data_IF_454293448013
#
_entry.id   IF_454293448013
#
_cell.length_a   1.000
_cell.length_b   1.000
_cell.length_c   1.000
_cell.angle_alpha   90.00
_cell.angle_beta   90.00
_cell.angle_gamma   90.00
#
_symmetry.space_group_name_H-M   'P 1'
#
loop_
_entity.id
_entity.type
_entity.pdbx_description
1 polymer ?
#
# COMPACT_ATOMS: atom_id res chain seq x y z
N UNK A 1 22.38 50.28 -0.38
CA UNK A 1 22.26 49.46 -1.55
C UNK A 1 22.17 48.26 -1.08
N UNK A 2 21.30 47.59 -1.33
CA UNK A 2 21.18 45.52 -0.38
C UNK A 2 21.09 45.03 -1.93
N UNK A 3 22.08 43.93 -1.83
CA UNK A 3 22.13 42.78 -3.23
C UNK A 3 20.78 42.04 -2.69
N UNK A 4 20.13 42.01 -3.68
CA UNK A 4 18.67 40.99 -3.74
C UNK A 4 19.91 39.97 -3.93
N UNK A 5 19.94 38.92 -3.45
CA UNK A 5 20.48 37.58 -4.25
C UNK A 5 19.28 36.74 -4.16
N UNK A 6 19.35 36.99 -5.53
CA UNK A 6 18.12 36.10 -6.34
C UNK A 6 18.76 34.37 -5.95
N UNK A 7 18.11 33.99 -4.91
CA UNK A 7 17.88 32.41 -4.94
C UNK A 7 17.33 31.61 -6.11
N UNK A 8 18.12 31.55 -7.28
CA UNK A 8 17.66 30.22 -8.30
C UNK A 8 16.64 29.26 -7.71
N UNK A 9 15.56 28.84 -7.77
CA UNK A 9 15.24 28.53 -6.99
C UNK A 9 15.62 26.99 -8.06
N UNK A 10 16.24 26.00 -7.71
CA UNK A 10 16.67 24.66 -8.56
C UNK A 10 15.24 24.30 -8.69
N UNK A 11 15.15 23.89 -10.09
CA UNK A 11 13.72 22.94 -9.97
C UNK A 11 14.18 21.54 -9.96
N UNK A 12 13.33 21.49 -8.41
CA UNK A 12 12.81 20.15 -7.62
C UNK A 12 12.39 19.51 -8.87
N UNK A 13 13.55 17.95 -9.37
CA UNK A 13 13.74 17.20 -10.40
C UNK A 13 12.64 16.07 -9.37
N UNK A 14 10.90 16.66 -9.66
CA UNK A 14 9.89 15.99 -9.61
C UNK A 14 10.38 14.25 -9.18
N UNK A 15 10.37 13.54 -7.79
CA UNK A 15 10.88 12.12 -7.86
C UNK A 15 9.42 11.52 -8.24
N UNK A 16 9.60 10.71 -8.90
CA UNK A 16 8.55 9.63 -9.32
C UNK A 16 8.46 8.61 -8.65
N UNK A 17 6.78 8.52 -7.98
CA UNK A 17 6.55 7.32 -6.97
C UNK A 17 6.26 6.39 -7.50
N UNK A 18 6.86 5.65 -8.56
CA UNK A 18 6.54 4.43 -9.14
C UNK A 18 6.84 3.20 -9.37
N UNK A 19 6.87 2.32 -9.76
CA UNK A 19 7.45 0.88 -9.67
C UNK A 19 6.72 0.16 -11.00
N UNK A 20 7.31 -0.30 -12.59
CA UNK A 20 6.87 -1.06 -13.36
C UNK A 20 5.22 0.14 -13.77
N UNK A 21 5.63 0.90 -13.21
CA UNK A 21 4.38 2.17 -14.35
C UNK A 21 3.09 2.23 -13.58
N UNK A 22 3.24 1.36 -11.92
CA UNK A 22 2.35 1.41 -10.86
C UNK A 22 2.56 2.78 -10.11
N UNK A 23 1.66 3.35 -9.86
CA UNK A 23 2.03 4.85 -9.27
C UNK A 23 1.21 4.68 -7.81
N UNK A 24 1.72 5.32 -6.59
CA UNK A 24 0.73 5.98 -5.61
C UNK A 24 -0.47 6.67 -6.44
N UNK A 25 -1.90 6.30 -5.76
CA UNK A 25 -3.00 7.09 -6.21
C UNK A 25 -3.51 6.39 -6.92
N UNK A 26 -2.50 5.58 -8.30
CA UNK A 26 -3.05 4.58 -9.41
C UNK A 26 -4.72 3.88 -8.76
N UNK A 27 -5.70 3.88 -9.76
CA UNK A 27 -7.05 2.78 -9.14
C UNK A 27 -7.02 1.21 -9.61
N UNK A 28 -7.31 0.29 -8.96
CA UNK A 28 -7.28 -1.09 -9.43
C UNK A 28 -7.24 -1.45 -10.35
N UNK A 29 -8.55 -0.64 -11.15
CA UNK A 29 -8.93 -0.65 -12.32
C UNK A 29 -7.74 -0.64 -13.60
N UNK A 30 -6.83 0.42 -13.45
CA UNK A 30 -6.06 0.17 -14.24
C UNK A 30 -4.82 -0.95 -14.13
N UNK A 31 -5.16 -1.40 -12.97
CA UNK A 31 -3.65 -2.73 -12.62
C UNK A 31 -4.38 -3.81 -12.78
N UNK A 32 -6.08 -3.91 -12.71
CA UNK A 32 -6.97 -5.34 -12.79
C UNK A 32 -6.19 -5.95 -13.38
N UNK A 33 -5.31 -6.11 -14.71
CA UNK A 33 -5.34 -7.28 -15.30
C UNK A 33 -3.26 -7.34 -14.98
N UNK A 34 -2.94 -7.15 -14.11
CA UNK A 34 -1.56 -7.49 -13.32
C UNK A 34 -1.85 -8.15 -12.05
N UNK A 35 -3.25 -8.05 -11.79
CA UNK A 35 -3.70 -9.12 -10.31
C UNK A 35 -4.28 -10.56 -10.72
N UNK A 36 -3.55 -10.96 -10.09
CA UNK A 36 -4.07 -12.85 -10.40
C UNK A 36 -4.21 -13.30 -8.92
N UNK A 37 -4.81 -14.56 -8.61
CA UNK A 37 -5.00 -14.92 -7.62
C UNK A 37 -3.96 -15.50 -6.83
N UNK A 38 -2.79 -16.06 -7.86
CA UNK A 38 -1.47 -16.44 -6.95
C UNK A 38 -0.39 -15.07 -6.86
N UNK A 39 -0.53 -14.49 -7.07
CA UNK A 39 0.25 -13.09 -6.49
C UNK A 39 -0.49 -11.88 -5.58
N UNK A 40 -1.55 -12.09 -5.72
CA UNK A 40 -2.68 -11.38 -4.44
C UNK A 40 -3.01 -12.34 -3.55
N UNK A 41 -2.66 -11.16 -2.38
CA UNK A 41 -3.53 -11.69 -0.88
C UNK A 41 -4.39 -10.47 -0.55
N UNK A 42 -4.73 -10.55 1.03
CA UNK A 42 -5.20 -9.57 1.73
C UNK A 42 -4.09 -9.63 2.55
N UNK A 43 -4.10 -8.53 3.60
CA UNK A 43 -2.94 -8.41 4.51
C UNK A 43 -3.98 -8.94 5.67
N UNK A 44 -3.21 -8.84 6.96
CA UNK A 44 -3.78 -9.67 8.29
C UNK A 44 -5.41 -8.66 8.44
N UNK A 45 -4.65 -7.52 8.51
CA UNK A 45 -5.92 -6.35 8.46
C UNK A 45 -7.29 -6.80 7.88
N UNK A 46 -7.54 -6.99 6.69
CA UNK A 46 -8.30 -7.52 5.77
C UNK A 46 -8.64 -5.92 5.08
N UNK A 47 -7.66 -5.21 5.12
CA UNK A 47 -7.64 -3.88 4.49
C UNK A 47 -7.05 -3.03 2.86
N UNK A 48 -5.91 -3.95 2.95
CA UNK A 48 -5.65 -4.02 2.04
C UNK A 48 -5.19 -5.45 0.96
N UNK A 49 -5.43 -5.08 -0.12
CA UNK A 49 -4.82 -5.77 -0.72
C UNK A 49 -3.20 -6.25 -1.60
N UNK A 50 -2.86 -7.07 -0.97
CA UNK A 50 -1.56 -6.85 -1.53
C UNK A 50 -1.04 -7.62 -3.21
N UNK A 51 -0.49 -6.97 -3.60
CA UNK A 51 0.27 -7.60 -5.11
C UNK A 51 1.67 -7.72 -4.65
N UNK A 52 2.05 -8.91 -4.87
CA UNK A 52 3.55 -9.30 -5.57
C UNK A 52 3.80 -9.20 -6.61
N UNK A 53 4.78 -8.52 -7.55
CA UNK A 53 5.32 -8.85 -8.90
C UNK A 53 6.44 -9.75 -9.07
N UNK A 54 7.05 -10.26 -8.17
CA UNK A 54 8.04 -11.30 -8.31
C UNK A 54 9.05 -11.02 -8.19
N UNK A 55 9.46 -9.61 -7.90
CA UNK A 55 10.77 -9.56 -7.48
C UNK A 55 10.94 -9.37 -6.12
N UNK A 56 12.62 -9.67 -5.82
CA UNK A 56 12.65 -10.07 -4.32
C UNK A 56 14.30 -9.70 -4.04
N UNK A 57 14.42 -9.21 -3.03
CA UNK A 57 16.18 -9.25 -2.14
C UNK A 57 15.78 -10.45 -1.04
N UNK A 58 16.72 -11.54 -1.60
CA UNK A 58 16.55 -12.77 -0.57
C UNK A 58 15.28 -13.14 -0.34
N UNK A 59 14.79 -13.06 0.56
CA UNK A 59 13.64 -13.98 0.97
C UNK A 59 12.26 -12.13 0.81
N UNK A 60 12.80 -11.10 0.89
CA UNK A 60 11.98 -9.97 1.11
C UNK A 60 10.74 -9.53 -0.45
N UNK A 61 9.97 -9.46 -0.25
CA UNK A 61 9.25 -9.84 -2.03
C UNK A 61 9.10 -8.07 -1.81
N UNK A 62 9.26 -7.27 -3.19
CA UNK A 62 8.15 -6.55 -3.87
C UNK A 62 6.76 -6.54 -3.58
N UNK A 63 6.17 -5.03 -2.60
CA UNK A 63 4.92 -5.87 -2.27
C UNK A 63 4.06 -4.40 -2.97
N UNK A 64 2.94 -4.30 -3.72
CA UNK A 64 1.83 -2.93 -4.02
C UNK A 64 1.28 -3.43 -2.95
N UNK A 65 0.33 -2.37 -2.09
CA UNK A 65 -0.89 -2.29 -1.38
C UNK A 65 -2.06 -1.28 -2.12
N UNK A 66 -3.11 -1.90 -2.29
CA UNK A 66 -4.02 -1.53 -2.82
C UNK A 66 -5.41 -1.47 -1.97
N UNK A 67 -5.78 -0.12 -1.03
CA UNK A 67 -6.65 -0.32 -0.45
C UNK A 67 -8.40 -0.50 -0.62
N UNK A 68 -8.56 -1.65 0.55
CA UNK A 68 -9.40 -2.48 -0.34
C UNK A 68 -10.73 -1.87 -0.98
N UNK A 69 -11.11 -0.98 0.39
CA UNK A 69 -11.99 0.28 0.32
C UNK A 69 -12.56 1.38 -0.56
N UNK A 70 -10.94 1.80 -0.99
CA UNK A 70 -11.20 2.93 -1.88
C UNK A 70 -10.41 2.44 -2.93
N UNK A 71 -9.71 1.50 -2.95
CA UNK A 71 -9.00 0.85 -4.56
C UNK A 71 -8.31 1.47 -5.34
N UNK A 72 -7.51 2.46 -4.80
CA UNK A 72 -6.23 3.03 -5.01
C UNK A 72 -4.73 2.23 -4.27
N UNK A 73 -4.08 2.31 -4.95
CA UNK A 73 -2.74 1.89 -4.25
C UNK A 73 -1.90 3.14 -3.33
N UNK A 74 -1.91 2.52 -2.08
CA UNK A 74 -1.36 3.31 -1.13
C UNK A 74 -0.41 3.29 -0.80
N UNK A 75 0.27 1.94 -0.65
CA UNK A 75 1.84 2.00 -0.72
C UNK A 75 2.31 1.24 -1.76
N UNK A 76 3.79 1.28 -1.68
CA UNK A 76 4.78 0.45 -3.06
C UNK A 76 6.10 0.13 -1.95
N UNK A 77 6.65 -0.89 -1.60
CA UNK A 77 7.23 -1.41 -1.29
C UNK A 77 8.20 -1.91 -1.90
N UNK A 78 9.52 -1.42 -2.15
CA UNK A 78 10.26 -2.44 -3.57
C UNK A 78 11.40 -2.70 -3.04
N UNK A 79 11.89 -4.11 -2.78
CA UNK A 79 12.60 -4.26 -2.71
C UNK A 79 13.57 -5.72 -3.96
N UNK A 80 13.40 -5.08 -5.25
CA UNK A 80 14.24 -4.93 -6.50
C UNK A 80 15.14 -4.31 -6.77
N UNK A 81 16.08 -5.32 -6.62
CA UNK A 81 18.09 -4.80 -6.70
C UNK A 81 18.30 -3.81 -8.15
N UNK A 82 17.58 -4.04 -9.36
CA UNK A 82 17.52 -3.70 -10.58
C UNK A 82 17.06 -2.48 -10.12
N UNK A 83 16.19 -2.12 -9.40
CA UNK A 83 15.36 -0.76 -9.16
C UNK A 83 16.26 0.48 -8.83
N UNK A 84 16.36 1.23 -9.71
CA UNK A 84 17.26 2.70 -9.20
C UNK A 84 16.52 3.38 -9.10
N UNK A 85 16.38 4.44 -7.36
CA UNK A 85 15.61 5.36 -7.74
C UNK A 85 16.38 7.08 -8.38
N UNK A 86 17.79 6.82 -8.07
CA UNK A 86 18.37 7.99 -7.99
C UNK A 86 19.82 7.61 -8.59
N UNK A 87 20.95 8.17 -9.09
CA UNK A 87 22.47 7.22 -9.36
C UNK A 87 22.70 7.01 -8.04
N UNK A 88 22.79 7.77 -7.04
CA UNK A 88 23.37 7.43 -5.90
C UNK A 88 22.57 6.85 -4.94
N UNK A 89 21.27 6.61 -5.19
CA UNK A 89 20.04 5.68 -4.27
C UNK A 89 20.12 4.60 -4.78
N UNK A 90 21.06 3.59 -5.22
CA UNK A 90 20.68 2.26 -5.31
C UNK A 90 20.81 1.04 -4.31
N UNK A 91 20.03 -0.04 -4.39
CA UNK A 91 20.32 -1.08 -2.88
C UNK A 91 21.54 -1.76 -3.24
N UNK A 92 21.84 -1.87 -1.87
CA UNK A 92 23.57 -2.05 -1.58
C UNK A 92 24.55 -0.88 -1.23
N UNK A 93 23.93 0.52 -1.67
CA UNK A 93 24.69 1.48 -1.51
C UNK A 93 24.33 1.73 -0.15
N UNK A 94 26.08 2.33 0.66
CA UNK A 94 26.09 2.75 2.46
C UNK A 94 25.69 4.11 2.11
N UNK A 95 24.70 3.97 3.49
CA UNK A 95 24.18 5.14 3.55
C UNK A 95 25.63 6.36 4.00
N UNK A 96 25.51 7.28 3.75
CA UNK A 96 26.56 8.21 3.80
C UNK A 96 25.93 9.35 4.37
N UNK A 97 26.77 10.51 4.97
CA UNK A 97 25.85 11.96 5.49
C UNK A 97 25.59 12.75 4.35
N UNK A 98 26.47 12.43 3.16
CA UNK A 98 25.80 13.69 2.35
C UNK A 98 24.85 13.11 1.35
N UNK A 99 24.56 12.06 1.69
CA UNK A 99 22.90 11.32 1.21
C UNK A 99 21.97 11.69 2.33
N UNK A 100 22.50 11.82 3.21
CA UNK A 100 21.56 11.83 4.87
C UNK A 100 20.97 13.46 4.36
N UNK A 101 22.02 14.52 4.09
CA UNK A 101 21.94 16.22 4.03
C UNK A 101 21.16 16.10 2.50
N UNK A 102 21.82 15.68 1.75
CA UNK A 102 21.48 15.94 0.37
C UNK A 102 19.51 15.58 -0.07
N UNK A 103 18.92 14.27 0.72
CA UNK A 103 18.05 13.53 0.31
C UNK A 103 17.00 13.90 2.03
N UNK A 104 17.71 14.75 2.78
CA UNK A 104 16.69 15.02 4.29
C UNK A 104 16.93 14.04 4.64
N UNK A 105 17.01 13.20 4.92
CA UNK A 105 16.91 11.94 5.96
C UNK A 105 17.11 11.75 7.46
N UNK A 106 16.40 11.19 7.69
CA UNK A 106 15.57 11.24 9.23
C UNK A 106 15.62 10.02 9.66
N UNK A 107 16.07 9.24 10.88
CA UNK A 107 15.75 8.32 11.80
C UNK A 107 14.81 8.37 12.21
N UNK A 108 13.69 7.52 12.47
CA UNK A 108 12.34 7.80 13.39
C UNK A 108 12.78 6.72 14.57
N UNK A 109 12.85 7.25 15.51
CA UNK A 109 12.88 6.95 16.95
C UNK A 109 12.02 5.92 17.26
N UNK A 110 10.88 6.31 16.81
CA UNK A 110 9.66 5.19 17.37
C UNK A 110 10.20 3.70 16.39
N UNK A 111 10.93 3.77 15.57
CA UNK A 111 10.92 2.08 14.76
C UNK A 111 12.80 1.81 14.85
N UNK A 112 13.04 1.81 16.00
CA UNK A 112 13.87 0.60 17.07
C UNK A 112 14.93 -0.33 15.90
N UNK A 113 13.45 -1.32 15.53
CA UNK A 113 13.64 -2.72 15.23
C UNK A 113 13.51 -2.56 13.66
N UNK A 114 12.80 -1.61 12.77
CA UNK A 114 13.05 -1.60 11.73
C UNK A 114 13.64 -0.74 10.90
N UNK A 115 14.95 -0.74 10.78
CA UNK A 115 15.83 -0.18 9.92
C UNK A 115 15.29 0.55 9.04
N UNK A 116 15.06 2.09 8.58
CA UNK A 116 14.30 3.14 7.77
C UNK A 116 15.06 4.52 8.16
N UNK A 117 15.20 4.91 6.93
CA UNK A 117 15.21 6.54 7.10
C UNK A 117 14.15 7.13 5.99
N UNK A 118 13.37 8.18 6.94
CA UNK A 118 12.42 9.12 6.08
C UNK A 118 12.94 10.57 5.45
N UNK A 119 12.18 11.02 4.30
CA UNK A 119 12.62 12.15 3.76
C UNK A 119 11.95 13.14 4.45
N UNK A 120 12.64 14.23 4.95
CA UNK A 120 11.76 15.86 5.13
C UNK A 120 11.37 16.21 4.05
N UNK A 121 12.38 16.12 2.58
CA UNK A 121 12.33 16.25 1.43
C UNK A 121 11.21 15.94 0.27
N UNK A 122 11.47 14.58 0.97
CA UNK A 122 10.62 13.83 -0.18
C UNK A 122 9.28 13.16 0.63
N UNK A 123 8.46 13.76 1.28
CA UNK A 123 7.43 13.19 1.97
C UNK A 123 7.04 11.60 1.84
N UNK A 124 6.85 11.38 1.02
CA UNK A 124 6.20 9.81 0.36
C UNK A 124 7.38 9.15 0.17
N UNK A 125 8.49 9.04 0.58
CA UNK A 125 9.78 8.20 0.54
C UNK A 125 10.25 7.93 1.71
N UNK A 126 10.21 6.45 2.15
CA UNK A 126 11.42 5.96 3.04
C UNK A 126 12.14 4.97 2.45
N UNK A 127 13.61 5.24 2.68
CA UNK A 127 14.61 4.58 2.65
C UNK A 127 14.39 3.21 4.01
N UNK A 128 14.51 2.57 2.91
CA UNK A 128 14.67 0.86 4.23
C UNK A 128 16.15 0.38 3.68
N UNK A 129 16.97 0.13 5.40
CA UNK A 129 17.90 -0.13 5.18
C UNK A 129 18.17 -1.43 5.70
N UNK A 130 19.27 -1.89 5.90
CA UNK A 130 19.92 -3.19 6.66
C UNK A 130 21.73 -2.79 7.26
N UNK A 131 21.03 -3.01 8.85
CA UNK A 131 22.40 -2.09 9.57
C UNK A 131 23.90 -3.07 9.81
N UNK A 132 23.65 -4.01 8.27
CA UNK A 132 25.11 -5.03 8.37
C UNK A 132 24.85 -5.67 9.22
N UNK A 133 23.67 -5.89 10.58
CA UNK A 133 23.43 -7.15 11.51
C UNK A 133 23.94 -8.39 11.56
N UNK A 134 23.87 -8.54 9.80
CA UNK A 134 23.34 -10.17 9.44
C UNK A 134 21.57 -10.35 9.18
N UNK A 135 20.90 -10.03 9.13
CA UNK A 135 19.11 -9.42 8.37
C UNK A 135 19.36 -9.77 7.18
N UNK A 136 19.89 -9.23 6.07
CA UNK A 136 20.40 -10.02 5.04
C UNK A 136 21.89 -10.88 5.23
N UNK A 137 22.08 -12.09 4.62
CA UNK A 137 23.19 -13.31 4.51
C UNK A 137 24.24 -12.11 4.54
N UNK A 138 24.17 -11.33 3.81
CA UNK A 138 25.12 -10.65 2.55
C UNK A 138 25.80 -9.39 3.04
N UNK A 139 25.39 -9.00 4.36
CA UNK A 139 25.47 -7.93 5.27
C UNK A 139 25.86 -7.71 6.54
N UNK A 140 26.76 -8.68 6.72
CA UNK A 140 27.34 -8.71 8.16
C UNK A 140 28.61 -8.00 8.37
N UNK A 141 28.56 -6.56 8.13
CA UNK A 141 30.03 -6.47 8.34
C UNK A 141 30.27 -4.53 9.26
N UNK A 142 29.05 -4.29 9.71
CA UNK A 142 27.86 -2.98 10.70
C UNK A 142 28.19 -2.15 9.72
N UNK A 143 27.69 -2.27 8.40
CA UNK A 143 27.57 -0.94 7.41
C UNK A 143 26.57 -0.90 7.20
N UNK A 144 25.70 0.19 7.40
CA UNK A 144 23.85 0.27 6.91
C UNK A 144 23.98 0.69 5.62
N UNK A 145 23.35 -0.32 4.69
CA UNK A 145 23.13 0.03 3.47
C UNK A 145 21.81 0.26 2.86
N UNK A 146 21.33 0.50 1.69
CA UNK A 146 20.21 0.73 1.46
C UNK A 146 19.48 -0.80 0.70
N UNK A 147 18.34 -1.26 1.17
CA UNK A 147 17.94 -2.75 0.84
C UNK A 147 16.71 -2.80 0.23
N UNK A 148 16.30 -1.48 0.32
CA UNK A 148 14.88 -0.87 -0.28
C UNK A 148 13.90 0.00 -0.31
N UNK A 149 13.11 0.27 -1.35
CA UNK A 149 11.95 1.40 -0.94
C UNK A 149 10.73 1.71 -0.43
N UNK A 150 10.13 2.65 0.36
CA UNK A 150 8.92 2.74 0.14
C UNK A 150 8.32 3.88 0.13
N UNK A 151 7.37 4.11 -0.99
CA UNK A 151 6.35 5.19 -1.44
C UNK A 151 5.24 4.91 -0.88
N UNK A 152 4.60 5.97 -0.11
CA UNK A 152 3.44 6.15 0.36
C UNK A 152 2.74 7.23 0.71
N UNK A 153 1.21 6.84 0.79
CA UNK A 153 0.33 8.54 0.49
C UNK A 153 0.44 8.76 2.18
N UNK A 154 0.55 9.98 2.87
CA UNK A 154 0.67 10.03 3.84
C UNK A 154 -0.96 10.95 4.68
N UNK A 155 -1.40 11.30 3.38
CA UNK A 155 -2.40 11.93 3.91
C UNK A 155 -4.04 10.97 3.40
N UNK A 156 -3.76 9.70 2.82
CA UNK A 156 -4.60 8.72 2.89
C UNK A 156 -5.24 7.78 3.28
N UNK A 157 -4.44 7.85 4.44
CA UNK A 157 -4.42 6.34 5.62
C UNK A 157 -5.22 7.37 6.94
N UNK A 158 -6.31 8.39 6.73
CA UNK A 158 -6.97 8.97 7.83
C UNK A 158 -8.57 8.66 7.43
N UNK A 159 -8.44 7.32 7.82
CA UNK A 159 -10.02 6.32 7.62
C UNK A 159 -10.73 7.12 9.01
N UNK A 160 -11.41 8.82 8.71
CA UNK A 160 -12.46 9.50 9.91
C UNK A 160 -13.16 8.22 9.78
N UNK A 161 -13.35 7.13 11.07
CA UNK A 161 -14.21 6.50 10.82
C UNK A 161 -15.33 7.17 11.93
N UNK A 162 -16.13 7.76 10.70
CA UNK A 162 -17.66 8.35 11.48
C UNK A 162 -18.04 7.37 11.77
N UNK A 163 -18.06 6.77 13.10
CA UNK A 163 -19.55 5.74 13.69
C UNK A 163 -20.42 6.26 13.22
N UNK A 164 -21.58 6.55 12.45
CA UNK A 164 -22.11 6.97 12.13
C UNK A 164 -22.93 5.28 11.90
N UNK A 165 -23.85 4.61 12.80
CA UNK A 165 -24.49 3.47 13.09
C UNK A 165 -25.82 3.39 11.84
N UNK A 166 -24.99 3.07 10.89
CA UNK A 166 -26.21 2.33 9.98
C UNK A 166 -27.05 1.45 10.18
N UNK A 167 -28.84 1.97 10.52
CA UNK A 167 -29.47 1.36 11.55
C UNK A 167 -29.35 -0.12 10.79
N UNK A 168 -29.58 -0.03 9.44
CA UNK A 168 -29.72 -1.48 8.40
C UNK A 168 -28.52 -1.19 7.59
N UNK A 169 -27.66 -2.53 7.21
CA UNK A 169 -26.62 -2.87 6.35
C UNK A 169 -27.33 -3.21 5.18
N UNK A 170 -28.69 -4.00 5.16
CA UNK A 170 -29.06 -4.18 4.16
C UNK A 170 -29.20 -2.80 3.22
N UNK A 171 -29.50 -2.14 3.40
CA UNK A 171 -29.80 -0.59 2.60
C UNK A 171 -28.27 0.16 2.13
N UNK A 172 -27.39 -0.49 2.60
CA UNK A 172 -26.00 -0.16 1.62
C UNK A 172 -25.74 -0.82 0.36
N UNK A 173 -25.08 0.03 -0.22
CA UNK A 173 -24.60 0.53 -1.40
C UNK A 173 -23.49 -0.17 -2.14
N UNK A 174 -22.49 0.14 -1.17
CA UNK A 174 -20.95 -0.42 -1.33
C UNK A 174 -19.72 -0.91 -0.12
N UNK A 175 -18.85 -1.52 -0.07
CA UNK A 175 -18.00 -1.67 0.47
C UNK A 175 -17.71 -0.93 1.69
N UNK A 176 -17.69 0.13 0.97
CA UNK A 176 -17.52 1.21 1.95
C UNK A 176 -18.35 1.75 3.02
N UNK A 177 -19.41 1.70 2.21
CA UNK A 177 -20.70 2.04 3.80
C UNK A 177 -21.01 0.92 4.73
N UNK A 178 -20.61 -0.15 4.11
CA UNK A 178 -20.28 -1.48 5.16
C UNK A 178 -19.38 -1.42 5.75
N UNK A 179 -18.13 -1.32 5.45
CA UNK A 179 -17.18 -0.75 6.31
C UNK A 179 -17.09 0.39 7.88
N UNK A 180 -17.75 1.28 7.08
CA UNK A 180 -18.28 2.51 8.39
C UNK A 180 -19.08 2.05 9.19
N UNK A 181 -19.53 1.15 8.90
CA UNK A 181 -20.92 0.97 9.67
C UNK A 181 -21.01 -0.52 10.86
N UNK A 182 -19.94 -1.51 10.42
CA UNK A 182 -19.71 -3.20 10.52
C UNK A 182 -18.34 -3.56 10.63
N UNK A 183 -18.11 -4.05 11.36
CA UNK A 183 -16.96 -4.46 11.39
C UNK A 183 -17.10 -6.08 11.26
N UNK A 184 -16.91 -6.46 9.80
CA UNK A 184 -16.40 -7.27 9.20
C UNK A 184 -15.95 -8.08 10.35
N UNK A 185 -15.54 -9.47 10.86
CA UNK A 185 -14.81 -10.38 11.24
C UNK A 185 -13.53 -10.21 10.56
N UNK A 186 -12.28 -9.95 11.22
CA UNK A 186 -10.94 -9.54 10.19
C UNK A 186 -11.35 -10.98 9.37
N UNK A 187 -11.78 -12.15 9.66
CA UNK A 187 -11.04 -13.48 9.13
C UNK A 187 -12.44 -13.49 8.17
N UNK A 188 -13.38 -12.62 7.52
CA UNK A 188 -14.60 -12.50 6.85
C UNK A 188 -14.68 -12.23 5.32
N UNK A 189 -13.45 -11.46 5.05
CA UNK A 189 -13.38 -11.08 4.05
C UNK A 189 -12.11 -12.20 3.27
N UNK A 190 -13.13 -12.13 1.88
CA UNK A 190 -11.65 -12.93 0.57
C UNK A 190 -12.00 -12.53 -0.55
N UNK A 191 -10.67 -12.17 -1.47
CA UNK A 191 -10.94 -11.49 -2.69
C UNK A 191 -10.82 -12.54 -3.63
N UNK A 192 -11.65 -12.86 -4.48
CA UNK A 192 -11.05 -13.56 -6.18
C UNK A 192 -10.69 -12.70 -7.17
N UNK A 193 -9.82 -12.23 -7.26
CA UNK A 193 -9.10 -11.58 -8.50
C UNK A 193 -9.87 -11.88 -9.65
N UNK A 194 -9.71 -13.65 -9.69
CA UNK A 194 -10.09 -13.59 -11.18
C UNK A 194 -11.57 -13.85 -12.18
N UNK A 195 -12.94 -13.81 -10.52
CA UNK A 195 -14.02 -13.40 -10.69
C UNK A 195 -14.29 -12.12 -10.16
N UNK A 196 -12.90 -11.13 -10.36
CA UNK A 196 -13.44 -9.72 -9.58
C UNK A 196 -14.28 -9.11 -8.74
N UNK A 197 -14.14 -10.24 -7.55
CA UNK A 197 -15.24 -10.22 -6.72
C UNK A 197 -14.70 -10.13 -5.01
N UNK A 198 -15.48 -9.26 -4.79
CA UNK A 198 -14.80 -9.31 -3.17
C UNK A 198 -16.03 -9.80 -2.23
N UNK A 199 -16.01 -11.14 -1.18
CA UNK A 199 -16.97 -11.52 -0.45
C UNK A 199 -16.33 -10.86 1.01
N UNK A 200 -17.96 -10.83 1.72
CA UNK A 200 -17.50 -10.96 3.27
C UNK A 200 -18.71 -11.36 4.11
N UNK A 201 -18.67 -12.03 5.36
CA UNK A 201 -19.97 -12.09 5.91
C UNK A 201 -19.98 -11.82 7.32
N UNK A 202 -21.79 -11.13 7.29
CA UNK A 202 -21.63 -10.55 8.26
C UNK A 202 -23.17 -11.00 9.03
N UNK A 203 -22.79 -11.60 9.92
CA UNK A 203 -24.44 -12.19 10.76
C UNK A 203 -24.28 -13.69 10.12
N UNK A 204 -25.85 -13.57 9.26
CA UNK A 204 -26.32 -14.98 8.49
C UNK A 204 -26.54 -14.06 6.84
N UNK A 205 -25.57 -13.29 7.25
CA UNK A 205 -25.80 -12.07 5.12
C UNK A 205 -24.18 -13.09 5.32
N UNK A 206 -24.36 -13.43 3.53
CA UNK A 206 -22.86 -13.22 2.90
C UNK A 206 -22.96 -11.57 1.77
N UNK A 207 -22.44 -11.33 1.91
CA UNK A 207 -21.88 -10.30 0.64
C UNK A 207 -21.19 -10.78 -0.49
N UNK A 208 -21.43 -9.84 -1.54
CA UNK A 208 -20.12 -10.06 -3.09
C UNK A 208 -20.42 -8.87 -3.36
N UNK A 209 -19.31 -8.53 -3.81
CA UNK A 209 -19.33 -6.79 -3.66
C UNK A 209 -18.57 -7.22 -5.23
N UNK A 210 -18.53 -5.89 -6.06
CA UNK A 210 -17.37 -6.16 -7.28
C UNK A 210 -16.35 -5.04 -6.73
N UNK A 211 -14.77 -5.99 -7.30
CA UNK A 211 -13.68 -5.70 -6.86
C UNK A 211 -13.19 -4.50 -7.61
N UNK A 212 -13.58 -3.62 -8.46
CA UNK A 212 -13.59 -2.73 -9.49
C UNK A 212 -13.97 -1.45 -9.18
N UNK A 213 -15.69 -1.78 -8.55
CA UNK A 213 -16.39 -0.54 -8.11
C UNK A 213 -17.26 -0.29 -7.00
N UNK A 214 -16.54 -1.37 -6.35
CA UNK A 214 -17.02 -2.31 -4.90
C UNK A 214 -18.59 -2.02 -4.44
N UNK A 215 -19.02 -1.87 -5.66
CA UNK A 215 -20.84 -2.05 -5.67
C UNK A 215 -21.32 -3.40 -4.95
N UNK A 216 -22.19 -3.57 -4.02
CA UNK A 216 -22.84 -4.52 -4.01
C UNK A 216 -23.46 -5.01 -5.41
N UNK A 217 -23.05 -6.69 -5.13
CA UNK A 217 -23.30 -7.42 -6.64
C UNK A 217 -24.85 -8.31 -6.04
N UNK A 218 -24.50 -8.71 -4.42
CA UNK A 218 -25.33 -9.48 -4.11
C UNK A 218 -25.32 -9.64 -2.93
N UNK A 219 -27.05 -10.04 -1.55
CA UNK A 219 -26.70 -10.25 -0.59
C UNK A 219 -27.44 -11.65 -0.55
N UNK A 220 -27.45 -12.39 0.27
CA UNK A 220 -27.56 -13.73 0.30
C UNK A 220 -27.74 -14.62 1.80
N UNK A 221 -29.16 -14.67 2.64
CA UNK A 221 -29.20 -15.21 3.31
C UNK A 221 -28.79 -16.44 3.65
N UNK A 222 -28.01 -16.70 4.75
CA UNK A 222 -27.45 -18.01 4.61
C UNK A 222 -28.18 -18.98 5.25
N UNK A 223 -29.42 -18.77 5.86
CA UNK A 223 -29.80 -19.63 6.76
C UNK A 223 -31.22 -20.25 5.51
N UNK A 224 -31.89 -19.39 4.90
CA UNK A 224 -32.72 -19.53 3.99
C UNK A 224 -31.81 -19.97 2.44
N UNK A 225 -31.10 -19.24 2.47
CA UNK A 225 -29.95 -19.69 1.16
C UNK A 225 -30.99 -18.26 -0.25
N UNK A 226 -31.72 -17.68 0.25
CA UNK A 226 -32.53 -16.57 -0.48
C UNK A 226 -31.43 -15.55 -0.96
N UNK A 227 -31.56 -14.83 -1.94
CA UNK A 227 -30.99 -13.37 -1.90
C UNK A 227 -31.86 -12.81 -1.69
N UNK A 228 -31.86 -11.36 -0.85
CA UNK A 228 -32.27 -10.36 -0.83
C UNK A 228 -31.89 -9.04 -1.62
N UNK A 229 -30.83 -9.30 -2.47
CA UNK A 229 -30.59 -7.70 -3.27
C UNK A 229 -29.49 -8.77 -4.49
N UNK A 230 -29.65 -8.59 -5.30
CA UNK A 230 -28.89 -8.73 -6.75
C UNK A 230 -29.41 -7.29 -7.65
N UNK A 231 -27.81 -6.93 -7.67
CA UNK A 231 -27.93 -5.74 -8.52
C UNK A 231 -28.11 -6.43 -9.86
N UNK A 232 -29.64 -5.84 -10.52
CA UNK A 232 -29.94 -5.87 -11.37
C UNK A 232 -28.43 -5.32 -12.80
N UNK A 233 -27.81 -5.72 -13.85
CA UNK A 233 -27.31 -5.04 -14.74
C UNK A 233 -27.74 -3.99 -15.24
#
# INVERSE_FOLDING_TARGET
MDKVIFVEKEEEKQMKYEYQGIKLGDSIEKIIDLLNNKNTKLNDAGTDLIYEPGSTIEDISTRIYICLYTGIVVMIKIFDKDFCLAEDLKIGTPISKEMIEKYGLYEDDIAEDEGYYESIKYKKLVINIDWGTGRLERYNDGIERIIGYTFYEQDGLEFNIRKDEVDNYLECKNLKDIFHSLRFKEDSLEVDVDKREIYGQLDNYKFTFDLVTRNIKSIQNLETREFIKTSLE
#
